data_IF_136004479763
#
_entry.id   IF_136004479763
#
_cell.length_a   1.000
_cell.length_b   1.000
_cell.length_c   1.000
_cell.angle_alpha   90.00
_cell.angle_beta   90.00
_cell.angle_gamma   90.00
#
_symmetry.space_group_name_H-M   'P 1'
#
loop_
_entity.id
_entity.type
_entity.pdbx_description
1 polymer ?
#
# COMPACT_ATOMS: atom_id res chain seq x y z
N UNK A 1 1.15 21.08 9.35
CA UNK A 1 1.53 21.54 8.27
C UNK A 1 1.72 23.24 8.35
N UNK A 2 2.86 23.92 8.36
CA UNK A 2 2.95 25.00 8.55
C UNK A 2 3.77 25.44 6.68
N UNK A 3 3.17 26.52 6.78
CA UNK A 3 3.85 27.20 4.93
C UNK A 3 3.83 28.51 5.32
N UNK A 4 5.43 28.68 5.32
CA UNK A 4 5.79 30.19 5.37
C UNK A 4 6.29 30.89 3.62
N UNK A 5 7.09 31.88 3.96
CA UNK A 5 7.20 32.27 2.25
C UNK A 5 8.65 31.84 2.31
N UNK A 6 9.59 31.68 2.75
CA UNK A 6 10.39 30.97 3.24
C UNK A 6 10.77 29.67 3.31
N UNK A 7 10.53 28.60 4.02
CA UNK A 7 10.34 27.87 4.67
C UNK A 7 9.04 27.05 5.13
N UNK A 8 8.88 25.77 4.93
CA UNK A 8 7.70 24.44 5.09
C UNK A 8 8.27 24.15 6.23
N UNK A 9 7.20 24.01 7.22
CA UNK A 9 7.32 23.24 8.50
C UNK A 9 6.15 21.73 8.21
N UNK A 10 6.62 20.50 8.49
CA UNK A 10 6.00 19.08 8.40
C UNK A 10 6.08 18.21 9.52
N UNK A 11 5.48 17.47 9.70
CA UNK A 11 5.78 16.58 10.52
C UNK A 11 5.81 15.25 10.18
N UNK A 12 7.37 15.13 10.80
CA UNK A 12 7.58 14.12 10.44
C UNK A 12 6.83 12.66 10.73
N UNK A 13 6.26 11.70 9.61
CA UNK A 13 6.03 10.80 9.71
C UNK A 13 7.13 9.01 9.43
N UNK A 14 7.10 8.37 10.23
CA UNK A 14 8.03 7.24 10.38
C UNK A 14 8.13 6.36 8.73
N UNK A 15 9.38 5.89 8.56
CA UNK A 15 9.67 5.07 7.67
C UNK A 15 8.13 4.21 6.67
N UNK A 16 8.43 5.01 5.81
CA UNK A 16 6.84 4.42 4.86
C UNK A 16 6.98 3.07 4.70
N UNK A 17 7.65 2.13 4.97
CA UNK A 17 7.73 1.12 4.95
C UNK A 17 7.08 0.02 5.98
N UNK A 18 7.20 0.60 6.84
CA UNK A 18 6.86 -0.48 8.00
C UNK A 18 5.40 0.25 8.80
N UNK A 19 5.64 1.29 9.64
CA UNK A 19 4.57 1.90 9.65
C UNK A 19 5.22 3.87 9.98
N UNK A 20 3.34 3.85 9.34
CA UNK A 20 3.10 5.57 9.24
C UNK A 20 3.00 6.39 10.15
N UNK A 21 3.36 5.83 11.45
CA UNK A 21 3.01 6.90 12.72
C UNK A 21 3.77 8.04 12.72
N UNK A 22 3.46 9.15 13.29
CA UNK A 22 3.63 10.21 13.44
C UNK A 22 5.19 10.13 14.51
N UNK A 23 6.04 10.72 13.69
CA UNK A 23 7.42 10.36 15.09
C UNK A 23 7.35 11.59 16.08
N UNK A 24 6.59 12.58 16.05
CA UNK A 24 6.78 13.63 16.90
C UNK A 24 7.57 14.96 16.52
N UNK A 25 7.99 14.46 15.41
CA UNK A 25 9.63 15.62 15.00
C UNK A 25 8.88 16.54 14.17
N UNK A 26 9.30 17.47 14.36
CA UNK A 26 9.03 18.75 12.78
C UNK A 26 10.00 18.80 11.75
N UNK A 27 9.98 18.48 10.84
CA UNK A 27 10.77 18.78 10.19
C UNK A 27 10.77 20.12 8.66
N UNK A 28 11.69 20.98 9.43
CA UNK A 28 11.75 22.15 8.54
C UNK A 28 12.41 23.07 7.01
N UNK A 29 11.99 22.99 6.00
CA UNK A 29 13.23 23.21 4.84
C UNK A 29 12.67 24.54 4.09
N UNK A 30 13.98 25.01 3.69
CA UNK A 30 13.51 25.84 2.60
C UNK A 30 12.66 25.59 1.29
N UNK A 31 11.74 26.73 1.21
CA UNK A 31 10.76 26.51 0.16
C UNK A 31 12.08 26.64 -1.20
N UNK A 32 13.14 26.44 -1.43
CA UNK A 32 14.06 26.66 -2.71
C UNK A 32 13.99 25.04 -3.25
N UNK A 33 14.14 24.32 -1.93
CA UNK A 33 14.46 22.50 -2.11
C UNK A 33 13.25 22.16 -3.42
N UNK A 34 11.79 23.28 -3.26
CA UNK A 34 11.01 22.11 -3.87
C UNK A 34 11.06 22.70 -5.46
N UNK A 35 12.11 23.68 -5.91
CA UNK A 35 12.34 23.61 -7.11
C UNK A 35 13.73 23.37 -7.55
N UNK A 36 14.55 23.28 -6.63
CA UNK A 36 16.10 22.95 -7.02
C UNK A 36 15.79 20.83 -6.81
N UNK A 37 14.69 20.57 -5.99
CA UNK A 37 14.84 18.95 -5.62
C UNK A 37 13.98 18.31 -6.45
N UNK A 38 13.94 16.68 -6.30
CA UNK A 38 13.07 15.91 -6.52
C UNK A 38 12.20 15.63 -5.70
N UNK A 39 10.73 15.24 -5.74
CA UNK A 39 9.86 15.37 -4.66
C UNK A 39 8.72 14.51 -5.51
N UNK A 40 8.25 13.28 -4.28
CA UNK A 40 6.99 12.83 -5.33
C UNK A 40 5.87 13.40 -4.62
N UNK A 41 4.78 13.56 -5.91
CA UNK A 41 3.35 14.28 -5.91
C UNK A 41 2.28 13.19 -5.95
N UNK A 42 1.66 12.72 -4.82
CA UNK A 42 0.44 11.62 -4.94
C UNK A 42 -0.92 12.35 -5.55
N UNK A 43 -0.74 14.19 -5.27
CA UNK A 43 -2.51 14.43 -5.73
C UNK A 43 -3.04 14.60 -6.53
N UNK A 44 -2.29 14.43 -7.86
CA UNK A 44 -2.35 14.87 -9.49
C UNK A 44 -3.12 13.40 -9.94
N UNK A 45 -3.11 12.12 -9.13
CA UNK A 45 -4.37 11.48 -9.86
C UNK A 45 -4.85 10.18 -8.65
N UNK A 46 -6.37 11.40 -7.92
CA UNK A 46 -6.94 10.82 -7.01
C UNK A 46 -5.90 10.20 -5.56
N UNK A 47 -4.88 10.88 -5.64
CA UNK A 47 -3.90 9.82 -3.78
C UNK A 47 -3.63 8.53 -4.53
N UNK A 48 -3.89 7.87 -5.58
CA UNK A 48 -3.49 6.31 -5.51
C UNK A 48 -2.31 6.31 -5.36
N UNK A 49 -1.86 4.84 -5.01
CA UNK A 49 -0.34 4.50 -4.66
C UNK A 49 -0.78 3.15 -4.82
N UNK A 50 0.47 2.70 -4.88
CA UNK A 50 0.97 1.05 -4.87
C UNK A 50 1.40 0.83 -3.79
N UNK A 51 0.72 -0.10 -2.90
CA UNK A 51 1.44 -0.59 -1.77
C UNK A 51 1.55 -2.15 -2.01
N UNK A 52 2.63 -2.77 -0.76
CA UNK A 52 3.17 -3.91 -0.82
C UNK A 52 2.40 -4.73 0.43
N UNK A 53 2.13 -5.94 0.29
CA UNK A 53 1.88 -7.07 1.56
C UNK A 53 2.93 -8.04 1.67
N UNK A 54 3.77 -8.19 2.57
CA UNK A 54 4.38 -9.28 2.98
C UNK A 54 4.25 -9.57 3.63
N UNK A 55 4.29 -11.59 2.98
CA UNK A 55 3.48 -12.45 4.01
C UNK A 55 4.87 -13.69 3.68
N UNK A 56 5.01 -14.36 4.87
CA UNK A 56 6.28 -15.60 4.89
C UNK A 56 5.39 -16.67 5.38
N UNK A 57 5.78 -18.28 3.95
CA UNK A 57 5.01 -19.27 4.57
C UNK A 57 6.29 -20.02 4.81
N UNK A 58 5.97 -20.57 5.72
CA UNK A 58 7.48 -21.35 6.80
C UNK A 58 7.40 -22.80 6.00
N UNK A 59 8.74 -23.20 5.76
CA UNK A 59 9.03 -24.52 5.30
C UNK A 59 7.70 -25.63 5.82
N UNK A 60 7.60 -26.77 4.87
CA UNK A 60 6.85 -27.82 5.36
C UNK A 60 5.55 -27.58 5.10
N UNK A 61 4.91 -26.44 4.31
CA UNK A 61 3.62 -26.05 4.17
C UNK A 61 3.29 -26.22 2.88
N UNK A 62 2.35 -26.71 2.03
CA UNK A 62 1.78 -26.32 0.90
C UNK A 62 1.61 -25.03 0.56
N UNK A 63 2.33 -24.07 -0.10
CA UNK A 63 2.53 -22.91 -0.77
C UNK A 63 0.96 -22.27 -1.92
N UNK A 64 0.43 -23.16 -2.11
CA UNK A 64 -0.22 -22.95 -3.72
C UNK A 64 -1.64 -22.82 -2.96
N UNK A 65 -2.59 -23.43 -2.31
CA UNK A 65 -3.36 -23.04 -1.66
C UNK A 65 -3.72 -21.46 -0.71
N UNK A 66 -2.26 -21.45 -0.10
CA UNK A 66 -2.16 -20.60 0.60
C UNK A 66 -1.95 -18.98 -0.55
N UNK A 67 -1.49 -19.11 -1.58
CA UNK A 67 -0.75 -18.26 -2.35
C UNK A 67 -1.83 -17.87 -2.82
N UNK A 68 -3.08 -18.64 -3.37
CA UNK A 68 -4.74 -18.44 -3.92
C UNK A 68 -5.40 -18.07 -3.14
N UNK A 69 -5.22 -18.43 -1.96
CA UNK A 69 -6.41 -18.02 -1.07
C UNK A 69 -5.92 -16.19 -0.75
N UNK A 70 -4.86 -15.92 -0.73
CA UNK A 70 -4.14 -14.77 -0.52
C UNK A 70 -4.61 -13.57 -1.72
N UNK A 71 -4.30 -14.15 -2.43
CA UNK A 71 -4.80 -13.50 -4.28
C UNK A 71 -6.26 -13.34 -4.08
N UNK A 72 -7.17 -14.51 -4.02
CA UNK A 72 -8.51 -14.25 -3.90
C UNK A 72 -9.18 -12.83 -3.20
N UNK A 73 -8.46 -13.22 -1.58
CA UNK A 73 -8.58 -12.14 -0.76
C UNK A 73 -8.10 -10.78 -1.28
N UNK A 74 -6.86 -10.75 -1.34
CA UNK A 74 -6.52 -9.47 -1.59
C UNK A 74 -7.86 -8.54 -2.91
N UNK A 75 -7.88 -9.65 -4.19
CA UNK A 75 -8.51 -8.91 -5.05
C UNK A 75 -10.04 -8.65 -4.37
N UNK A 76 -10.36 -9.51 -3.76
CA UNK A 76 -11.79 -9.00 -2.71
C UNK A 76 -11.58 -7.55 -1.86
N UNK A 77 -10.67 -7.76 -1.23
CA UNK A 77 -10.64 -6.39 -0.27
C UNK A 77 -10.40 -5.39 -1.16
N UNK A 78 -9.65 -5.48 -2.58
CA UNK A 78 -9.01 -4.34 -2.87
C UNK A 78 -10.38 -3.94 -3.95
N UNK A 79 -11.18 -4.23 -4.14
CA UNK A 79 -11.94 -4.54 -5.61
C UNK A 79 -12.82 -3.01 -5.79
N UNK A 80 -13.04 -2.52 -4.86
CA UNK A 80 -13.14 -1.19 -4.79
C UNK A 80 -12.26 0.31 -4.77
N UNK A 81 -11.20 -0.16 -4.44
CA UNK A 81 -9.98 0.69 -4.50
C UNK A 81 -9.69 0.66 -6.10
N UNK A 82 -9.19 -0.67 -6.23
CA UNK A 82 -9.41 -0.92 -8.14
C UNK A 82 -9.92 -0.62 -8.95
N UNK A 83 -11.73 -0.52 -8.93
CA UNK A 83 -12.32 0.40 -10.22
C UNK A 83 -12.06 1.70 -9.64
N UNK A 84 -11.82 1.89 -8.71
CA UNK A 84 -11.94 3.89 -8.50
C UNK A 84 -10.88 4.45 -9.05
N UNK A 85 -9.89 3.66 -9.30
CA UNK A 85 -8.42 3.73 -9.45
C UNK A 85 -8.62 4.09 -10.94
N UNK A 86 -8.84 2.77 -11.77
CA UNK A 86 -9.23 2.38 -12.66
C UNK A 86 -9.49 3.60 -13.43
N UNK A 87 -11.25 4.02 -13.00
CA UNK A 87 -11.68 5.10 -13.93
C UNK A 87 -11.36 6.65 -13.30
N UNK A 88 -11.09 7.03 -12.61
CA UNK A 88 -9.85 7.95 -12.50
C UNK A 88 -8.81 8.31 -12.95
N UNK A 89 -8.15 7.27 -13.85
CA UNK A 89 -7.16 7.06 -14.46
C UNK A 89 -7.07 6.69 -15.68
N UNK A 90 -8.41 6.56 -16.27
CA UNK A 90 -9.12 6.82 -17.75
C UNK A 90 -9.20 7.64 -17.84
N UNK A 91 -10.09 8.64 -16.83
CA UNK A 91 -10.40 10.23 -17.22
C UNK A 91 -8.96 10.63 -16.98
N UNK A 92 -8.36 10.47 -16.38
CA UNK A 92 -7.02 11.98 -16.50
C UNK A 92 -5.85 11.36 -17.83
N UNK A 93 -6.26 9.79 -18.46
CA UNK A 93 -4.94 9.84 -19.51
C UNK A 93 -5.72 9.86 -20.77
N UNK A 94 -7.99 9.87 -20.76
CA UNK A 94 -8.19 10.14 -21.88
C UNK A 94 -7.72 11.61 -22.79
N UNK A 95 -7.40 12.47 -22.45
CA UNK A 95 -6.35 13.21 -22.76
C UNK A 95 -5.29 13.47 -23.30
N UNK A 96 -4.66 12.05 -23.01
CA UNK A 96 -3.38 12.46 -23.46
C UNK A 96 -3.20 11.26 -24.55
N UNK A 97 -3.89 9.97 -24.95
CA UNK A 97 -3.88 8.99 -25.63
C UNK A 97 -3.14 7.79 -24.88
N UNK A 98 -2.81 8.29 -23.50
CA UNK A 98 -1.93 6.73 -23.04
C UNK A 98 -2.72 5.90 -22.53
N UNK A 99 -2.23 4.75 -22.82
CA UNK A 99 -2.75 3.23 -22.81
C UNK A 99 -2.86 3.06 -21.04
N UNK A 100 -4.45 2.92 -20.47
CA UNK A 100 -4.92 3.00 -19.32
C UNK A 100 -3.98 2.00 -18.22
N UNK A 101 -3.92 1.84 -17.37
CA UNK A 101 -2.71 1.32 -16.28
C UNK A 101 -4.22 0.40 -15.34
N UNK A 102 -3.84 -0.93 -15.78
CA UNK A 102 -4.79 -1.81 -14.98
C UNK A 102 -4.16 -1.42 -13.29
N UNK A 103 -4.98 -1.44 -12.13
CA UNK A 103 -4.65 -1.16 -11.36
C UNK A 103 -5.49 -2.36 -9.99
N UNK A 104 -5.17 -3.79 -11.07
CA UNK A 104 -5.70 -4.94 -10.32
C UNK A 104 -4.52 -5.23 -9.44
N UNK A 105 -4.53 -6.24 -8.14
CA UNK A 105 -3.13 -6.81 -7.44
C UNK A 105 -2.36 -7.85 -7.88
N UNK A 106 -1.28 -7.93 -8.03
CA UNK A 106 -0.57 -8.61 -8.40
C UNK A 106 0.37 -9.42 -7.31
N UNK A 107 0.48 -10.59 -8.06
CA UNK A 107 1.32 -11.13 -6.40
C UNK A 107 2.43 -11.74 -7.34
N UNK A 108 3.69 -11.67 -6.15
CA UNK A 108 5.12 -12.59 -6.73
C UNK A 108 5.06 -13.14 -5.84
N UNK A 109 6.16 -14.48 -6.27
CA UNK A 109 6.37 -15.80 -4.69
C UNK A 109 7.58 -16.04 -5.19
N UNK A 110 8.45 -15.90 -3.88
CA UNK A 110 10.09 -16.05 -4.11
C UNK A 110 10.70 -16.85 -3.04
N UNK A 111 10.88 -18.20 -3.46
CA UNK A 111 11.90 -18.85 -2.29
C UNK A 111 12.92 -18.08 -1.83
N UNK A 112 12.83 -18.38 -0.11
CA UNK A 112 13.83 -17.37 0.37
C UNK A 112 14.58 -18.56 1.44
N UNK A 113 15.60 -18.38 2.27
CA UNK A 113 16.15 -19.61 3.44
C UNK A 113 15.10 -19.48 4.40
N UNK A 114 14.04 -18.65 4.37
CA UNK A 114 13.30 -19.21 5.63
C UNK A 114 12.03 -19.53 5.13
N UNK A 115 11.45 -20.32 3.94
CA UNK A 115 10.66 -20.50 3.09
C UNK A 115 10.31 -19.81 1.91
N UNK A 116 8.92 -19.22 1.43
CA UNK A 116 8.38 -18.72 0.73
C UNK A 116 8.20 -17.23 0.60
N UNK A 117 8.40 -16.71 0.35
CA UNK A 117 8.05 -15.31 0.28
C UNK A 117 7.16 -14.75 -0.67
N UNK A 118 5.95 -14.32 -0.56
CA UNK A 118 4.68 -14.03 -1.14
C UNK A 118 4.44 -12.68 -0.93
N UNK A 119 5.05 -11.81 -1.81
CA UNK A 119 4.83 -10.02 -2.22
C UNK A 119 3.45 -9.66 -3.14
N UNK A 120 2.47 -9.22 -2.28
CA UNK A 120 1.20 -8.97 -2.91
C UNK A 120 0.46 -7.45 -3.19
N UNK A 121 1.01 -6.71 -4.54
CA UNK A 121 1.02 -5.62 -5.11
C UNK A 121 -0.26 -4.81 -5.04
N UNK A 122 -1.15 -3.93 -4.16
CA UNK A 122 -2.28 -3.79 -4.49
C UNK A 122 -2.42 -1.82 -4.21
N UNK A 123 -3.44 -1.46 -5.01
CA UNK A 123 -3.74 -0.24 -4.73
C UNK A 123 -4.44 -0.23 -3.67
N UNK A 124 -4.02 1.94 -3.47
CA UNK A 124 -4.74 2.20 -1.71
C UNK A 124 -4.62 3.82 -2.14
N UNK A 125 -5.42 4.28 -0.93
CA UNK A 125 -5.36 5.91 -1.31
C UNK A 125 -3.93 6.52 -0.27
N UNK A 126 -3.31 7.33 -0.48
CA UNK A 126 -2.02 7.26 0.39
C UNK A 126 -2.71 7.29 1.82
N UNK A 127 -4.11 8.22 2.30
CA UNK A 127 -4.61 8.49 3.99
C UNK A 127 -5.08 7.26 4.64
N UNK A 128 -5.53 6.10 3.51
CA UNK A 128 -5.80 4.98 3.80
C UNK A 128 -5.00 4.07 3.47
N UNK A 129 -3.57 4.32 3.09
CA UNK A 129 -2.63 2.96 3.63
C UNK A 129 -2.57 2.15 4.64
N UNK A 130 -2.17 2.90 5.78
CA UNK A 130 -2.16 2.21 7.18
C UNK A 130 -3.20 1.44 7.13
N UNK A 131 -4.50 1.60 7.27
CA UNK A 131 -5.71 0.92 7.59
C UNK A 131 -6.14 -0.02 6.98
N UNK A 132 -5.72 -0.01 5.28
CA UNK A 132 -6.05 -0.87 4.53
C UNK A 132 -4.59 -2.07 4.48
N UNK A 133 -3.72 -1.65 4.87
CA UNK A 133 -2.52 -2.53 4.98
C UNK A 133 -3.06 -3.31 6.59
N UNK A 134 -3.24 -2.96 7.38
CA UNK A 134 -3.89 -3.64 8.98
C UNK A 134 -4.95 -4.31 8.71
N UNK A 135 -5.66 -4.21 7.72
CA UNK A 135 -6.95 -4.85 7.35
C UNK A 135 -6.63 -5.99 6.21
N UNK A 136 -5.83 -6.14 5.56
CA UNK A 136 -5.14 -6.87 4.93
C UNK A 136 -4.48 -7.67 5.52
N UNK A 137 -3.61 -6.95 6.17
CA UNK A 137 -3.12 -9.09 7.22
C UNK A 137 -3.88 -9.14 7.68
N UNK A 138 -4.78 -8.52 8.38
CA UNK A 138 -5.60 -9.24 9.45
C UNK A 138 -6.23 -10.48 8.86
N UNK A 139 -6.87 -10.22 7.98
CA UNK A 139 -7.03 -11.32 6.64
C UNK A 139 -6.58 -12.53 6.40
N UNK A 140 -5.45 -12.01 6.25
CA UNK A 140 -4.71 -12.91 5.81
C UNK A 140 -3.52 -13.52 6.99
N UNK A 141 -4.17 -13.06 8.30
CA UNK A 141 -3.69 -14.04 9.16
C UNK A 141 -4.69 -14.96 9.50
N UNK A 142 -5.82 -14.48 9.31
CA UNK A 142 -7.10 -15.77 9.57
C UNK A 142 -7.05 -16.65 8.47
N UNK A 143 -7.05 -16.51 7.56
CA UNK A 143 -6.52 -17.58 6.07
C UNK A 143 -5.73 -18.29 6.49
N UNK A 144 -4.16 -17.72 7.21
CA UNK A 144 -3.15 -19.12 7.44
C UNK A 144 -3.21 -19.67 8.59
N UNK A 145 -4.17 -19.24 9.64
CA UNK A 145 -4.28 -19.61 11.31
C UNK A 145 -5.70 -20.61 11.69
N UNK A 146 -6.60 -19.80 10.45
CA UNK A 146 -7.87 -20.43 10.91
C UNK A 146 -8.69 -18.52 11.76
N UNK A 147 -10.19 -18.73 11.82
CA UNK A 147 -10.17 -17.59 12.49
C UNK A 147 -10.23 -18.59 13.84
N UNK A 148 -9.51 -16.52 14.65
CA UNK A 148 -9.19 -16.95 16.23
C UNK A 148 -10.97 -17.03 16.65
N UNK A 149 -11.11 -18.46 17.26
CA UNK A 149 -12.03 -18.42 18.20
C UNK A 149 -12.00 -17.27 19.50
N UNK A 150 -13.14 -16.70 19.32
CA UNK A 150 -12.95 -15.65 20.64
C UNK A 150 -12.58 -15.89 21.86
N UNK A 151 -11.81 -15.04 22.49
CA UNK A 151 -11.97 -15.02 23.68
C UNK A 151 -13.20 -14.32 24.16
N UNK A 152 -13.85 -15.24 24.82
CA UNK A 152 -14.80 -15.37 25.18
C UNK A 152 -14.36 -14.53 27.18
N UNK A 153 -14.38 -13.34 26.89
CA UNK A 153 -13.96 -12.54 28.50
C UNK A 153 -15.44 -12.50 29.54
#
# INVERSE_FOLDING_TARGET
MEVGLLKTVLLETGNWTDSSHPTGRRVSFVNSFAIEGHFFNFTTSGQWMWDELHVQIPPGQDPYPIVDGIQKLVEKETAANTSKAEAEWQQATSKYRVQALSAKPGINVQPTGGGIEVRVRYITRAYERYETRKRLYAVVLELMHGKREGVRT
#
